data_IF_329082695885
#
_entry.id   IF_329082695885
#
_cell.length_a   1.000
_cell.length_b   1.000
_cell.length_c   1.000
_cell.angle_alpha   90.00
_cell.angle_beta   90.00
_cell.angle_gamma   90.00
#
_symmetry.space_group_name_H-M   'P 1'
#
loop_
_entity.id
_entity.type
_entity.pdbx_description
1 polymer ?
#
# COMPACT_ATOMS: atom_id res chain seq x y z
N UNK A 1 4.13 -45.83 -47.00
CA UNK A 1 3.14 -46.88 -45.68
C UNK A 1 3.48 -45.65 -44.78
N UNK A 2 1.85 -45.57 -44.56
CA UNK A 2 1.71 -44.86 -43.00
C UNK A 2 1.30 -45.66 -41.74
N UNK A 3 2.00 -44.88 -40.54
CA UNK A 3 1.31 -46.00 -39.17
C UNK A 3 1.72 -47.03 -39.20
N UNK A 4 2.29 -47.39 -37.96
CA UNK A 4 3.40 -46.48 -37.15
C UNK A 4 5.06 -46.76 -37.31
N UNK A 5 5.69 -45.74 -38.50
CA UNK A 5 6.89 -45.82 -38.60
C UNK A 5 7.74 -44.88 -37.13
N UNK A 6 8.66 -45.71 -36.44
CA UNK A 6 9.50 -45.02 -35.76
C UNK A 6 10.05 -43.50 -36.00
N UNK A 7 9.85 -42.66 -35.25
CA UNK A 7 10.62 -41.28 -35.48
C UNK A 7 12.07 -41.21 -35.21
N UNK A 8 12.75 -40.66 -35.70
CA UNK A 8 14.27 -40.26 -35.59
C UNK A 8 14.54 -40.38 -33.91
N UNK A 9 15.30 -41.03 -33.16
CA UNK A 9 15.22 -40.99 -31.42
C UNK A 9 15.75 -39.69 -31.38
N UNK A 10 17.02 -38.60 -31.79
CA UNK A 10 17.55 -37.62 -31.90
C UNK A 10 16.41 -36.08 -31.68
N UNK A 11 15.89 -36.67 -33.06
CA UNK A 11 14.09 -35.72 -33.09
C UNK A 11 13.25 -35.81 -31.74
N UNK A 12 13.11 -37.31 -31.41
CA UNK A 12 12.46 -37.39 -30.32
C UNK A 12 12.73 -37.03 -28.87
N UNK A 13 14.12 -37.35 -28.69
CA UNK A 13 14.89 -36.24 -27.46
C UNK A 13 15.15 -35.00 -27.47
N UNK A 14 15.44 -34.37 -28.69
CA UNK A 14 14.93 -32.72 -28.56
C UNK A 14 14.21 -32.17 -28.71
N UNK A 15 12.88 -32.63 -29.08
CA UNK A 15 11.28 -32.32 -28.97
C UNK A 15 11.37 -32.66 -26.86
N UNK A 16 11.69 -33.62 -26.68
CA UNK A 16 11.19 -33.68 -25.23
C UNK A 16 11.92 -33.19 -24.62
N UNK A 17 13.78 -32.65 -24.75
CA UNK A 17 13.93 -31.70 -23.47
C UNK A 17 13.39 -30.38 -23.86
N UNK A 18 12.87 -29.92 -24.82
CA UNK A 18 12.44 -28.34 -25.17
C UNK A 18 11.43 -28.53 -24.12
N UNK A 19 10.49 -29.33 -24.32
CA UNK A 19 9.12 -29.68 -23.68
C UNK A 19 9.43 -29.32 -22.43
N UNK A 20 9.98 -30.48 -21.70
CA UNK A 20 10.67 -30.24 -20.48
C UNK A 20 11.20 -29.31 -19.81
N UNK A 21 11.79 -28.50 -20.46
CA UNK A 21 12.45 -27.53 -20.40
C UNK A 21 11.22 -26.26 -20.10
N UNK A 22 10.57 -26.20 -20.61
CA UNK A 22 9.45 -25.20 -21.23
C UNK A 22 8.17 -25.05 -20.40
N UNK A 23 8.70 -26.87 -19.48
CA UNK A 23 7.31 -26.99 -18.14
C UNK A 23 7.99 -26.66 -17.27
N UNK A 24 9.19 -26.41 -17.29
CA UNK A 24 10.09 -26.17 -15.86
C UNK A 24 10.10 -24.33 -15.62
N UNK A 25 10.35 -23.54 -16.68
CA UNK A 25 11.01 -22.66 -17.13
C UNK A 25 9.64 -21.67 -17.00
N UNK A 26 8.61 -21.91 -17.44
CA UNK A 26 7.18 -21.66 -17.46
C UNK A 26 6.66 -21.03 -15.96
N UNK A 27 6.43 -22.25 -15.29
CA UNK A 27 6.02 -21.54 -13.39
C UNK A 27 7.08 -21.03 -12.74
N UNK A 28 8.29 -21.26 -13.19
CA UNK A 28 9.51 -20.43 -12.82
C UNK A 28 9.50 -18.87 -13.14
N UNK A 29 9.23 -18.17 -14.21
CA UNK A 29 9.20 -17.17 -14.67
C UNK A 29 7.85 -16.40 -13.92
N UNK A 30 6.43 -17.28 -14.27
CA UNK A 30 5.44 -16.33 -13.80
C UNK A 30 5.34 -16.55 -12.03
N UNK A 31 6.11 -17.47 -11.13
CA UNK A 31 6.51 -17.32 -9.65
C UNK A 31 7.31 -16.18 -9.73
N UNK A 32 8.56 -15.72 -9.81
CA UNK A 32 9.50 -14.03 -10.25
C UNK A 32 8.38 -13.38 -10.50
N UNK A 33 7.24 -13.21 -11.30
CA UNK A 33 6.53 -12.06 -11.36
C UNK A 33 5.33 -11.77 -10.37
N UNK A 34 5.20 -12.94 -9.72
CA UNK A 34 4.14 -12.95 -9.08
C UNK A 34 4.65 -12.22 -7.76
N UNK A 35 5.63 -13.02 -6.93
CA UNK A 35 7.11 -12.10 -6.07
C UNK A 35 7.24 -10.92 -6.12
N UNK A 36 7.43 -10.01 -7.96
CA UNK A 36 8.21 -8.67 -8.33
C UNK A 36 6.66 -8.28 -7.76
N UNK A 37 4.97 -8.49 -8.14
CA UNK A 37 3.95 -8.21 -8.69
C UNK A 37 3.52 -7.90 -6.79
N UNK A 38 3.46 -8.75 -6.07
CA UNK A 38 3.62 -8.97 -4.71
C UNK A 38 4.07 -8.05 -3.56
N UNK A 39 5.54 -7.92 -3.95
CA UNK A 39 6.12 -7.14 -3.51
C UNK A 39 5.96 -5.39 -3.33
N UNK A 40 5.88 -5.01 -4.72
CA UNK A 40 5.46 -4.00 -5.45
C UNK A 40 4.13 -3.30 -4.60
N UNK A 41 3.14 -4.50 -4.53
CA UNK A 41 2.18 -4.15 -3.90
C UNK A 41 1.91 -4.16 -2.16
N UNK A 42 3.00 -4.89 -1.98
CA UNK A 42 3.07 -4.69 -0.45
C UNK A 42 3.82 -3.54 -0.22
N UNK A 43 4.80 -3.11 -0.88
CA UNK A 43 5.31 -1.97 -0.75
C UNK A 43 4.40 -0.70 -0.68
N UNK A 44 3.59 -0.50 -1.88
CA UNK A 44 2.34 0.29 -1.62
C UNK A 44 1.54 0.41 -0.60
N UNK A 45 1.10 -0.74 0.05
CA UNK A 45 0.15 -1.12 0.85
C UNK A 45 1.31 -0.27 2.31
N UNK A 46 2.06 -0.87 2.60
CA UNK A 46 3.02 -0.33 3.98
C UNK A 46 3.09 1.29 3.28
N UNK A 47 4.26 1.65 2.20
CA UNK A 47 3.57 3.36 2.19
C UNK A 47 1.81 4.20 2.07
N UNK A 48 1.35 3.19 2.24
CA UNK A 48 0.20 4.36 2.00
C UNK A 48 -0.38 4.39 3.53
N UNK A 49 -0.14 3.04 4.49
CA UNK A 49 -0.40 2.87 5.47
C UNK A 49 0.29 3.93 6.54
N UNK A 50 1.72 4.35 6.26
CA UNK A 50 2.67 5.29 6.54
C UNK A 50 2.13 6.87 6.47
N UNK A 51 1.62 7.14 5.19
CA UNK A 51 0.80 8.17 5.09
C UNK A 51 -0.52 8.24 5.67
N UNK A 52 -1.36 7.29 5.65
CA UNK A 52 -2.47 7.33 6.54
C UNK A 52 -2.14 7.46 8.31
N UNK A 53 -0.97 7.07 8.50
CA UNK A 53 -0.57 7.04 10.01
C UNK A 53 -0.21 8.77 9.85
N UNK A 54 0.84 9.02 9.21
CA UNK A 54 1.41 10.77 9.28
C UNK A 54 0.18 11.41 9.48
N UNK A 55 -0.88 11.03 8.33
CA UNK A 55 -2.32 12.69 8.07
C UNK A 55 -2.98 12.29 9.63
N UNK A 56 -3.14 11.38 10.10
CA UNK A 56 -4.02 10.90 11.38
C UNK A 56 -2.80 11.62 12.68
N UNK A 57 -2.05 11.79 12.65
CA UNK A 57 -0.83 12.72 13.32
C UNK A 57 -0.96 14.21 13.84
N UNK A 58 -1.28 14.85 12.08
CA UNK A 58 -1.10 16.02 11.67
C UNK A 58 -2.56 16.27 11.84
N UNK A 59 -3.52 15.78 11.85
CA UNK A 59 -5.45 15.76 12.27
C UNK A 59 -5.37 16.11 14.17
N UNK A 60 -4.80 14.99 14.24
CA UNK A 60 -4.66 15.34 16.37
C UNK A 60 -3.60 16.53 16.45
N UNK A 61 -2.59 16.81 16.27
CA UNK A 61 -1.93 18.08 16.33
C UNK A 61 -2.85 19.28 16.18
N UNK A 62 -3.36 19.23 14.77
CA UNK A 62 -4.57 20.49 14.46
C UNK A 62 -5.80 20.59 15.20
N UNK A 63 -6.09 19.16 15.52
CA UNK A 63 -7.52 19.70 16.56
C UNK A 63 -7.14 19.56 17.68
N UNK A 64 -6.02 19.74 18.12
CA UNK A 64 -5.37 20.16 19.54
C UNK A 64 -4.75 21.29 19.46
N UNK A 65 -3.93 21.71 18.84
CA UNK A 65 -4.20 23.44 18.32
C UNK A 65 -5.34 24.09 18.44
N UNK A 66 -6.47 23.45 17.93
CA UNK A 66 -7.80 24.11 17.21
C UNK A 66 -8.49 24.83 18.97
N UNK A 67 -8.20 23.39 19.31
CA UNK A 67 -8.90 23.20 21.06
C UNK A 67 -8.32 24.07 22.10
N UNK A 68 -7.01 24.06 21.87
CA UNK A 68 -6.15 25.32 22.93
C UNK A 68 -6.93 26.44 22.07
N UNK A 69 -6.65 26.89 21.10
CA UNK A 69 -6.97 28.21 20.62
C UNK A 69 -8.57 28.69 20.75
N UNK A 70 -9.43 27.64 20.55
CA UNK A 70 -11.14 28.04 21.26
C UNK A 70 -10.92 28.33 23.15
N UNK A 71 -10.51 27.66 23.68
CA UNK A 71 -10.22 27.93 25.00
C UNK A 71 -9.51 29.32 25.41
N UNK A 72 -8.51 29.98 24.80
CA UNK A 72 -7.89 31.30 24.89
C UNK A 72 -8.90 32.06 24.56
N UNK A 73 -9.70 32.09 23.59
CA UNK A 73 -10.92 32.74 23.14
C UNK A 73 -11.60 32.77 24.12
N UNK A 74 -12.32 32.15 24.48
CA UNK A 74 -13.68 31.49 25.42
C UNK A 74 -12.96 32.38 26.99
N UNK A 75 -12.01 31.78 27.13
CA UNK A 75 -11.18 32.73 28.67
C UNK A 75 -11.29 34.25 28.09
N UNK A 76 -10.69 34.33 27.64
CA UNK A 76 -11.04 36.24 26.88
C UNK A 76 -11.75 36.72 26.99
N UNK A 77 -13.47 36.08 26.40
CA UNK A 77 -14.51 36.97 26.07
C UNK A 77 -15.45 36.39 27.44
N UNK A 78 -15.17 35.57 28.00
CA UNK A 78 -15.98 35.52 29.18
C UNK A 78 -15.24 36.85 30.39
N UNK A 79 -13.97 36.73 30.49
CA UNK A 79 -13.39 38.02 31.09
C UNK A 79 -13.45 39.11 30.76
N UNK A 80 -13.99 39.32 29.29
CA UNK A 80 -14.39 40.69 28.69
C UNK A 80 -15.90 41.03 29.11
N UNK A 81 -16.62 39.91 29.28
CA UNK A 81 -17.42 40.19 30.05
C UNK A 81 -18.74 40.28 31.14
N UNK A 82 -17.55 39.67 31.85
CA UNK A 82 -17.31 39.65 33.26
C UNK A 82 -16.85 41.58 33.82
N UNK A 83 -15.95 42.15 33.25
CA UNK A 83 -15.36 43.31 33.11
C UNK A 83 -16.61 44.06 32.79
N UNK A 84 -17.17 43.76 31.93
CA UNK A 84 -18.43 44.73 31.13
C UNK A 84 -19.76 44.92 32.37
N UNK A 85 -19.39 43.48 32.70
CA UNK A 85 -20.69 43.19 34.40
C UNK A 85 -20.69 44.19 35.44
N UNK A 86 -19.05 44.23 35.95
CA UNK A 86 -18.70 45.13 36.65
C UNK A 86 -18.90 46.48 36.71
N UNK A 87 -17.99 47.06 35.47
CA UNK A 87 -18.52 48.81 35.00
C UNK A 87 -20.00 48.68 35.07
N UNK A 88 -20.99 48.23 34.62
CA UNK A 88 -22.16 48.62 34.42
C UNK A 88 -22.83 48.50 35.95
N UNK A 89 -21.99 48.35 37.09
CA UNK A 89 -22.74 47.95 38.44
C UNK A 89 -22.94 49.14 39.14
#
# INVERSE_FOLDING_TARGET
>A
MAFPTAVNNQITDSVTQANTKVLGDAPAIAMGNLFQATAQALANAAHNATNAQQQSYVTAQAATTMGVATLYSLDTATTGVATKDILSS
#
